data_IF_242840772901
#
_entry.id   IF_242840772901
#
_cell.length_a   1.000
_cell.length_b   1.000
_cell.length_c   1.000
_cell.angle_alpha   90.00
_cell.angle_beta   90.00
_cell.angle_gamma   90.00
#
_symmetry.space_group_name_H-M   'P 1'
#
loop_
_entity.id
_entity.type
_entity.pdbx_description
1 polymer ?
#
# COMPACT_ATOMS: atom_id res chain seq x y z
N UNK A 1 -10.79 -8.11 -18.26
CA UNK A 1 -10.75 -9.68 -18.78
C UNK A 1 -8.81 -9.61 -19.39
N UNK A 2 -8.55 -8.85 -19.85
CA UNK A 2 -7.26 -8.11 -20.48
C UNK A 2 -6.24 -7.97 -19.28
N UNK A 3 -6.75 -7.90 -18.04
CA UNK A 3 -5.61 -6.96 -16.90
C UNK A 3 -5.12 -8.53 -16.31
N UNK A 4 -6.08 -9.50 -15.99
CA UNK A 4 -5.28 -10.64 -15.32
C UNK A 4 -4.23 -11.00 -15.80
N UNK A 5 -3.88 -11.13 -17.38
CA UNK A 5 -3.02 -11.33 -18.13
C UNK A 5 -0.87 -10.85 -18.11
N UNK A 6 -1.21 -9.38 -17.92
CA UNK A 6 -0.26 -8.94 -17.52
C UNK A 6 0.28 -9.03 -16.17
N UNK A 7 -0.34 -9.32 -15.37
CA UNK A 7 0.13 -9.58 -13.89
C UNK A 7 0.62 -11.02 -14.02
N UNK A 8 0.76 -11.95 -14.98
CA UNK A 8 0.84 -13.54 -15.07
C UNK A 8 2.14 -13.34 -15.81
N UNK A 9 2.38 -12.58 -17.00
CA UNK A 9 3.24 -11.96 -17.59
C UNK A 9 4.58 -11.60 -16.80
N UNK A 10 4.54 -10.68 -16.24
CA UNK A 10 5.47 -10.08 -15.47
C UNK A 10 6.29 -10.88 -14.91
N UNK A 11 5.54 -11.92 -14.05
CA UNK A 11 5.91 -12.97 -13.04
C UNK A 11 6.69 -13.93 -13.74
N UNK A 12 6.09 -14.48 -14.80
CA UNK A 12 7.00 -15.68 -15.49
C UNK A 12 8.26 -14.73 -16.19
N UNK A 13 8.84 -13.60 -16.19
CA UNK A 13 9.53 -12.71 -16.96
C UNK A 13 10.72 -12.50 -15.95
N UNK A 14 10.23 -12.46 -14.50
CA UNK A 14 11.17 -11.81 -13.50
C UNK A 14 11.81 -13.36 -12.84
N UNK A 15 10.76 -14.67 -13.18
CA UNK A 15 11.78 -16.07 -12.65
C UNK A 15 12.57 -16.44 -13.80
N UNK A 16 12.36 -16.29 -15.08
CA UNK A 16 13.15 -16.45 -16.17
C UNK A 16 14.88 -15.43 -15.75
N UNK A 17 14.65 -14.24 -16.30
CA UNK A 17 16.01 -13.86 -15.80
C UNK A 17 16.63 -13.47 -14.84
N UNK A 18 16.11 -14.07 -13.76
CA UNK A 18 17.14 -14.24 -12.28
C UNK A 18 17.37 -15.58 -12.33
N UNK A 19 17.29 -16.81 -13.27
CA UNK A 19 17.82 -17.96 -13.38
C UNK A 19 19.20 -17.42 -14.54
N UNK A 20 19.31 -16.31 -15.35
CA UNK A 20 20.46 -16.41 -16.28
C UNK A 20 21.43 -15.93 -15.91
N UNK A 21 21.70 -15.00 -15.07
CA UNK A 21 22.50 -14.56 -14.60
C UNK A 21 23.71 -15.26 -13.87
N UNK A 22 23.82 -16.07 -13.49
CA UNK A 22 24.74 -17.25 -12.46
C UNK A 22 25.56 -18.15 -13.30
N UNK A 23 26.46 -18.19 -13.90
CA UNK A 23 27.55 -18.82 -14.69
C UNK A 23 28.50 -18.06 -13.95
N UNK A 24 28.93 -18.91 -12.80
CA UNK A 24 30.57 -18.67 -12.39
C UNK A 24 30.35 -19.69 -11.83
N UNK A 25 31.33 -20.72 -12.13
CA UNK A 25 31.76 -21.59 -11.22
C UNK A 25 32.48 -21.88 -9.76
N UNK A 26 31.61 -22.64 -9.02
CA UNK A 26 32.88 -22.82 -8.09
C UNK A 26 32.22 -24.18 -6.86
N UNK A 27 32.85 -25.40 -6.99
CA UNK A 27 32.85 -26.46 -5.94
C UNK A 27 31.45 -27.23 -5.29
N UNK A 28 31.35 -28.45 -6.14
CA UNK A 28 30.01 -29.35 -5.91
C UNK A 28 30.01 -29.43 -4.49
N UNK A 29 28.84 -28.49 -3.64
CA UNK A 29 27.76 -28.54 -2.67
C UNK A 29 27.16 -29.57 -2.98
N UNK A 30 26.38 -30.57 -2.67
CA UNK A 30 24.87 -31.36 -2.71
C UNK A 30 24.46 -30.53 -3.03
N UNK A 31 23.63 -30.53 -4.55
CA UNK A 31 21.93 -29.70 -5.24
C UNK A 31 21.32 -29.40 -4.25
N UNK A 32 21.24 -27.93 -3.98
CA UNK A 32 20.01 -27.67 -2.90
C UNK A 32 18.94 -28.26 -3.74
N UNK A 33 18.12 -29.12 -2.96
CA UNK A 33 16.72 -29.66 -3.47
C UNK A 33 16.16 -28.60 -3.54
N UNK A 34 15.04 -28.55 -4.51
CA UNK A 34 14.49 -27.35 -5.08
C UNK A 34 13.67 -27.42 -4.08
N UNK A 35 13.36 -26.03 -2.90
CA UNK A 35 12.57 -26.29 -2.24
C UNK A 35 11.30 -25.73 -2.41
N UNK A 36 10.64 -27.65 -2.41
CA UNK A 36 9.05 -27.49 -2.82
C UNK A 36 7.96 -26.37 -2.20
N UNK A 37 7.78 -25.54 -3.20
CA UNK A 37 6.88 -24.32 -2.64
C UNK A 37 5.51 -25.10 -3.00
N UNK A 38 5.14 -25.43 -1.77
CA UNK A 38 3.80 -26.30 -1.34
C UNK A 38 2.52 -25.24 -2.04
N UNK A 39 1.13 -25.77 -2.07
CA UNK A 39 0.05 -24.37 -2.06
C UNK A 39 0.06 -24.27 -0.74
N UNK A 40 0.21 -25.07 0.22
CA UNK A 40 -0.14 -24.50 1.99
C UNK A 40 1.04 -23.24 1.94
N UNK A 41 2.01 -23.03 2.05
CA UNK A 41 3.57 -22.04 1.74
C UNK A 41 2.71 -20.76 1.07
N UNK A 42 2.34 -20.94 -0.23
CA UNK A 42 1.69 -20.24 -0.43
C UNK A 42 0.66 -19.40 -0.35
N UNK A 43 -0.62 -19.88 -0.01
CA UNK A 43 -1.46 -19.82 0.90
C UNK A 43 -1.13 -18.83 1.89
N UNK A 44 -0.51 -19.39 3.22
CA UNK A 44 0.31 -18.71 4.10
C UNK A 44 1.19 -17.80 3.92
N UNK A 45 1.79 -17.26 2.67
CA UNK A 45 2.13 -16.30 2.37
C UNK A 45 1.34 -14.86 1.74
N UNK A 46 0.04 -15.02 0.72
CA UNK A 46 -0.69 -14.59 0.42
C UNK A 46 -1.63 -14.44 1.74
N UNK A 47 -1.93 -15.02 2.47
CA UNK A 47 -2.81 -14.55 3.73
C UNK A 47 -1.67 -13.53 4.42
N UNK A 48 -0.68 -13.85 4.70
CA UNK A 48 0.23 -12.59 5.63
C UNK A 48 0.22 -11.44 4.73
N UNK A 49 0.25 -11.67 3.16
CA UNK A 49 0.11 -10.38 2.50
C UNK A 49 -1.25 -9.70 2.66
N UNK A 50 -2.29 -10.43 2.59
CA UNK A 50 -3.45 -9.48 2.95
C UNK A 50 -3.45 -8.86 3.95
N UNK A 51 -2.98 -9.61 5.39
CA UNK A 51 -3.50 -9.32 6.83
C UNK A 51 -2.21 -7.85 6.72
N UNK A 52 -1.05 -8.22 6.51
CA UNK A 52 0.03 -6.37 5.75
C UNK A 52 -0.46 -5.51 4.89
N UNK A 53 -1.53 -5.95 4.08
CA UNK A 53 -2.14 -5.10 3.72
C UNK A 53 -2.89 -4.35 4.33
N UNK A 54 -4.33 -4.74 4.91
CA UNK A 54 -5.47 -4.48 5.29
C UNK A 54 -4.72 -3.63 7.18
N UNK A 55 -3.51 -4.02 7.63
CA UNK A 55 -2.89 -3.04 8.73
C UNK A 55 -2.21 -2.12 7.89
N UNK A 56 -1.93 -1.64 6.74
CA UNK A 56 -1.71 -0.34 6.31
C UNK A 56 -2.57 0.25 5.99
N UNK A 57 -3.53 0.03 5.59
CA UNK A 57 -4.88 0.57 5.45
C UNK A 57 -5.69 1.16 6.68
N UNK A 58 -6.09 0.33 7.74
CA UNK A 58 -6.07 0.88 8.65
C UNK A 58 -5.66 1.73 9.31
N UNK A 59 -4.02 1.45 9.32
CA UNK A 59 -3.13 3.05 9.87
C UNK A 59 -3.21 3.91 9.04
N UNK A 60 -3.41 4.21 7.64
CA UNK A 60 -3.36 4.97 6.90
C UNK A 60 -4.82 5.89 7.21
N UNK A 61 -6.30 4.77 7.34
CA UNK A 61 -7.23 5.71 7.79
C UNK A 61 -7.09 6.04 8.99
N UNK A 62 -6.48 5.60 10.30
CA UNK A 62 -6.52 6.40 11.55
C UNK A 62 -5.84 7.41 11.64
N UNK A 63 -4.63 7.75 10.88
CA UNK A 63 -4.08 8.68 10.58
C UNK A 63 -4.49 9.76 10.17
N UNK A 64 -5.09 9.40 8.80
CA UNK A 64 -5.76 10.61 8.27
C UNK A 64 -7.10 10.96 8.68
N UNK A 65 -8.18 10.38 9.37
CA UNK A 65 -8.86 10.76 10.52
C UNK A 65 -8.53 11.81 11.33
N UNK A 66 -7.41 11.43 12.01
CA UNK A 66 -7.04 11.96 13.03
C UNK A 66 -6.42 13.60 12.76
N UNK A 67 -5.91 13.91 11.43
CA UNK A 67 -4.69 14.66 11.30
C UNK A 67 -6.24 15.66 10.39
N UNK A 68 -7.25 15.19 10.19
CA UNK A 68 -8.62 15.79 9.56
C UNK A 68 -9.17 16.24 10.33
N UNK A 69 -9.61 15.78 11.40
CA UNK A 69 -10.11 15.96 12.44
C UNK A 69 -9.46 17.87 13.07
N UNK A 70 -8.28 16.95 13.36
CA UNK A 70 -7.51 18.02 14.02
C UNK A 70 -7.38 19.64 12.99
N UNK A 71 -7.07 18.89 11.67
CA UNK A 71 -7.39 20.01 10.42
C UNK A 71 -8.45 20.78 10.61
N UNK A 72 -9.71 20.23 10.52
CA UNK A 72 -10.80 20.88 10.74
C UNK A 72 -11.27 21.48 11.93
N UNK A 73 -11.11 21.24 13.16
CA UNK A 73 -10.96 22.14 14.67
C UNK A 73 -10.16 23.46 14.42
N UNK A 74 -9.16 23.48 13.58
CA UNK A 74 -8.12 24.59 13.47
C UNK A 74 -8.60 25.23 11.76
N UNK A 75 -8.75 25.12 11.14
CA UNK A 75 -8.98 25.88 10.25
C UNK A 75 -10.64 26.87 10.49
N UNK A 76 -10.28 28.20 10.18
CA UNK A 76 -11.04 29.60 9.98
C UNK A 76 -12.51 29.26 10.37
N UNK A 77 -13.40 29.55 11.27
CA UNK A 77 -14.94 29.72 11.01
C UNK A 77 -15.70 29.83 9.44
N UNK A 78 -15.02 31.15 8.53
CA UNK A 78 -15.47 31.19 7.20
C UNK A 78 -14.88 29.98 6.51
N UNK A 79 -13.99 29.37 6.88
CA UNK A 79 -13.60 27.77 6.09
C UNK A 79 -14.79 26.79 6.45
N UNK A 80 -15.15 26.74 7.64
CA UNK A 80 -16.12 25.74 8.14
C UNK A 80 -17.38 26.47 7.64
N UNK A 81 -17.83 27.15 7.47
CA UNK A 81 -18.92 27.73 7.49
C UNK A 81 -19.52 27.51 5.83
N UNK A 82 -18.33 27.49 4.62
CA UNK A 82 -18.43 27.01 3.42
C UNK A 82 -18.64 25.79 2.68
N UNK A 83 -19.29 24.89 2.39
CA UNK A 83 -18.65 23.63 2.69
C UNK A 83 -18.22 23.14 1.06
N UNK A 84 -18.50 24.26 -0.01
CA UNK A 84 -16.93 24.34 -1.00
C UNK A 84 -15.85 24.81 -0.57
N UNK A 85 -15.46 25.53 0.19
CA UNK A 85 -14.36 25.99 1.10
C UNK A 85 -14.06 24.88 1.69
N UNK A 86 -14.70 24.59 2.25
CA UNK A 86 -14.80 23.18 3.56
C UNK A 86 -13.78 21.96 2.23
N UNK A 87 -14.49 21.87 1.64
CA UNK A 87 -14.44 20.41 0.68
C UNK A 87 -13.19 20.29 0.11
N UNK A 88 -12.55 21.44 -0.44
CA UNK A 88 -11.62 21.59 -1.46
C UNK A 88 -10.32 21.49 0.18
N UNK A 89 -10.41 22.33 1.02
CA UNK A 89 -9.68 22.23 2.04
C UNK A 89 -9.17 20.55 2.30
N UNK A 90 -10.41 19.98 2.85
CA UNK A 90 -10.26 18.54 3.11
C UNK A 90 -9.64 17.36 2.03
N UNK A 91 -10.12 18.08 0.86
CA UNK A 91 -9.46 17.51 -0.31
C UNK A 91 -7.77 17.54 -0.66
N UNK A 92 -7.49 18.73 -0.70
CA UNK A 92 -5.98 18.98 -0.64
C UNK A 92 -5.21 18.77 0.72
N UNK A 93 -5.57 18.63 1.63
CA UNK A 93 -4.93 18.11 3.14
C UNK A 93 -4.85 16.50 2.94
N UNK A 94 -6.00 16.06 2.69
CA UNK A 94 -5.94 14.31 2.12
C UNK A 94 -4.94 14.16 1.50
N UNK A 95 -4.33 15.01 0.38
CA UNK A 95 -3.33 14.88 -0.53
C UNK A 95 -2.06 14.95 -0.30
N UNK A 96 -2.20 16.28 0.82
CA UNK A 96 -0.45 16.22 1.07
C UNK A 96 -0.54 15.23 2.52
N UNK A 97 -1.62 14.43 3.22
CA UNK A 97 -0.78 13.90 3.92
C UNK A 97 -0.54 12.51 3.27
N UNK A 98 -1.24 12.15 2.24
CA UNK A 98 -0.96 10.90 1.57
C UNK A 98 0.51 11.11 0.90
N UNK A 99 1.17 11.83 0.69
CA UNK A 99 2.84 12.29 0.69
C UNK A 99 3.19 11.71 1.80
N UNK A 100 2.41 12.49 2.62
CA UNK A 100 3.65 11.99 4.19
C UNK A 100 3.20 10.86 4.36
N UNK A 101 2.05 10.25 4.34
CA UNK A 101 2.32 8.79 4.68
C UNK A 101 3.20 8.00 3.90
N UNK A 102 3.10 7.88 2.79
CA UNK A 102 4.19 7.17 1.49
C UNK A 102 5.07 6.83 2.51
N UNK A 103 6.06 8.31 2.96
CA UNK A 103 7.27 8.59 3.04
C UNK A 103 7.42 7.65 4.57
N UNK A 104 5.95 7.64 5.33
CA UNK A 104 6.47 6.93 7.49
C UNK A 104 6.19 5.66 6.53
N UNK A 105 5.50 5.16 6.08
CA UNK A 105 5.03 3.32 5.63
C UNK A 105 6.44 2.77 5.83
N UNK A 106 6.81 3.43 4.14
CA UNK A 106 8.09 3.41 3.95
C UNK A 106 9.51 3.12 5.14
N UNK A 107 9.56 3.35 6.18
CA UNK A 107 10.44 3.31 7.32
C UNK A 107 9.57 2.29 8.84
N UNK A 108 8.66 1.71 8.14
CA UNK A 108 8.20 0.41 9.11
C UNK A 108 9.16 -0.93 8.25
N UNK A 109 9.94 -1.24 8.95
CA UNK A 109 10.97 -2.83 8.39
C UNK A 109 9.86 -3.88 8.30
N UNK A 110 8.84 -4.18 9.31
CA UNK A 110 8.18 -5.38 9.16
C UNK A 110 7.11 -5.50 7.82
N UNK A 111 6.36 -3.96 7.49
CA UNK A 111 5.71 -3.85 6.14
C UNK A 111 6.73 -4.34 5.13
N UNK A 112 7.67 -3.57 4.49
CA UNK A 112 8.66 -3.86 3.67
C UNK A 112 9.36 -4.85 3.60
N UNK A 113 9.45 -6.01 4.23
CA UNK A 113 9.59 -7.24 4.08
C UNK A 113 8.67 -8.27 3.36
N UNK A 114 7.72 -7.93 3.88
CA UNK A 114 6.43 -8.98 3.44
C UNK A 114 5.64 -8.18 2.11
N UNK A 115 5.70 -6.57 1.89
CA UNK A 115 5.04 -6.50 0.61
C UNK A 115 5.95 -5.25 -0.19
N UNK A 116 5.49 -5.70 -1.65
CA UNK A 116 6.31 -4.44 -2.59
C UNK A 116 5.90 -3.05 -2.14
N UNK A 117 6.62 -2.48 -3.11
CA UNK A 117 6.28 -0.71 -2.91
C UNK A 117 4.96 -0.36 -3.67
N UNK A 118 4.45 -1.33 -4.39
CA UNK A 118 3.06 -1.09 -5.13
C UNK A 118 2.16 -1.96 -4.68
N UNK A 119 2.44 -2.27 -3.47
CA UNK A 119 0.87 -2.95 -2.55
C UNK A 119 1.06 -1.92 -1.48
N UNK A 120 2.30 -1.75 -1.31
CA UNK A 120 1.93 -0.50 0.00
C UNK A 120 1.65 0.60 -0.94
N UNK A 121 2.13 1.17 -1.69
CA UNK A 121 1.27 2.23 -2.14
C UNK A 121 -0.40 2.30 -2.58
N UNK A 122 -0.68 0.73 -3.32
CA UNK A 122 -2.39 0.46 -3.18
C UNK A 122 -2.95 0.09 -2.24
N UNK A 123 -2.63 -0.06 -0.98
CA UNK A 123 -3.35 0.08 0.32
C UNK A 123 -3.33 1.58 0.57
N UNK A 124 -2.33 2.36 0.22
CA UNK A 124 -2.49 3.80 1.27
C UNK A 124 -3.48 4.29 -0.10
N UNK A 125 -3.39 4.42 -1.32
CA UNK A 125 -4.27 5.07 -2.16
C UNK A 125 -5.85 4.35 -1.85
N UNK A 126 -6.26 3.16 -1.81
CA UNK A 126 -7.56 2.51 -1.25
C UNK A 126 -7.55 3.28 0.12
N UNK A 127 -7.48 3.50 0.86
CA UNK A 127 -7.48 4.38 2.59
C UNK A 127 -7.77 5.73 1.96
N UNK A 128 -6.74 6.29 1.00
CA UNK A 128 -7.34 7.42 1.15
C UNK A 128 -8.73 7.84 0.29
N UNK A 129 -9.17 6.90 -0.82
CA UNK A 129 -10.09 7.27 -1.40
C UNK A 129 -11.14 6.83 -0.46
N UNK A 130 -10.89 6.07 0.74
CA UNK A 130 -12.49 5.77 1.46
C UNK A 130 -12.22 7.21 2.53
N UNK A 131 -11.29 7.41 3.06
CA UNK A 131 -11.31 8.55 3.59
C UNK A 131 -11.65 10.25 3.14
N UNK A 132 -11.53 10.34 1.80
CA UNK A 132 -11.91 11.41 1.53
C UNK A 132 -13.55 11.21 0.95
N UNK A 133 -13.94 9.81 0.69
CA UNK A 133 -15.51 9.45 0.70
C UNK A 133 -16.23 9.80 1.80
N UNK A 134 -15.77 9.55 2.83
CA UNK A 134 -16.61 10.23 4.14
C UNK A 134 -16.11 11.04 4.54
N UNK A 135 -15.01 11.89 4.18
CA UNK A 135 -14.88 13.35 4.59
C UNK A 135 -15.87 14.24 3.56
N UNK A 136 -16.06 13.90 2.46
CA UNK A 136 -17.41 14.32 1.29
C UNK A 136 -18.78 14.03 2.05
N UNK A 137 -18.83 13.28 2.91
CA UNK A 137 -20.01 13.02 3.47
C UNK A 137 -20.35 14.17 4.89
N UNK A 138 -19.48 14.49 5.59
CA UNK A 138 -19.67 15.37 6.95
C UNK A 138 -19.77 16.69 6.17
N UNK A 139 -20.01 16.91 5.18
CA UNK A 139 -20.20 18.37 4.32
C UNK A 139 -21.80 18.38 4.05
N UNK A 140 -22.52 17.91 4.31
CA UNK A 140 -23.97 17.29 4.49
C UNK A 140 -24.84 18.20 5.86
#
# INVERSE_FOLDING_TARGET
>A
MAFIYIGFFILIVVVIVNISSSSQKQKTRPKPEPRRVTMDSIEATMKSQEVAMKKIEQLTETKLYKALTFAIETVPVTIQENPDYLKKYMDAFIEKQKEVMKNSIFSTPDLISILSKEQINYSIDEATKRVSKKASTLNK
#
